data_IF_395593085368
#
_entry.id   IF_395593085368
#
_cell.length_a   1.000
_cell.length_b   1.000
_cell.length_c   1.000
_cell.angle_alpha   90.00
_cell.angle_beta   90.00
_cell.angle_gamma   90.00
#
_symmetry.space_group_name_H-M   'P 1'
#
loop_
_entity.id
_entity.type
_entity.pdbx_description
1 polymer ?
#
# COMPACT_ATOMS: atom_id res chain seq x y z
N UNK A 1 0.01 -21.12 20.38
CA UNK A 1 -0.45 -22.30 20.23
C UNK A 1 -1.38 -22.28 19.10
N UNK A 2 -1.88 -21.72 18.31
CA UNK A 2 -2.83 -21.18 17.08
C UNK A 2 -2.65 -22.25 15.51
N UNK A 3 -3.90 -22.71 15.73
CA UNK A 3 -4.05 -23.50 14.17
C UNK A 3 -4.58 -22.43 12.91
N UNK A 4 -3.95 -23.22 12.18
CA UNK A 4 -4.98 -21.99 10.83
C UNK A 4 -5.71 -22.63 10.47
N UNK A 5 -6.48 -21.40 9.77
CA UNK A 5 -7.66 -22.22 9.08
C UNK A 5 -7.96 -21.62 7.40
N UNK A 6 -7.14 -22.33 7.03
CA UNK A 6 -7.19 -22.55 5.06
C UNK A 6 -8.14 -21.35 4.60
N UNK A 7 -8.76 -20.43 3.82
CA UNK A 7 -9.22 -19.89 3.18
C UNK A 7 -9.65 -20.66 2.33
N UNK A 8 -10.89 -21.36 2.45
CA UNK A 8 -11.22 -21.82 1.40
C UNK A 8 -12.66 -20.98 1.02
N UNK A 9 -12.62 -20.72 -0.26
CA UNK A 9 -14.35 -20.04 -0.72
C UNK A 9 -15.37 -21.03 -0.50
N UNK A 10 -16.28 -20.71 0.44
CA UNK A 10 -17.58 -21.29 0.34
C UNK A 10 -18.28 -20.29 -0.29
N UNK A 11 -18.98 -21.55 -1.56
CA UNK A 11 -20.02 -20.61 -2.09
C UNK A 11 -21.35 -20.73 -1.59
N UNK A 12 -21.62 -19.02 -1.37
CA UNK A 12 -22.84 -18.79 -0.67
C UNK A 12 -24.05 -19.52 -1.50
N UNK A 13 -24.62 -20.39 -0.81
CA UNK A 13 -25.75 -21.12 -0.90
C UNK A 13 -27.38 -19.52 -0.48
N UNK A 14 -27.58 -19.44 -2.32
CA UNK A 14 -28.75 -18.63 -1.88
C UNK A 14 -30.27 -19.01 -0.65
N UNK A 15 -30.44 -17.95 -0.14
CA UNK A 15 -31.28 -18.16 0.61
C UNK A 15 -32.81 -19.18 -0.21
N UNK A 16 -33.54 -19.83 0.32
CA UNK A 16 -34.34 -20.54 -0.39
C UNK A 16 -35.87 -19.77 -0.18
N UNK A 17 -36.07 -18.93 -1.38
CA UNK A 17 -37.68 -18.46 -1.28
C UNK A 17 -38.71 -19.83 -0.57
N UNK A 18 -39.70 -19.18 0.02
CA UNK A 18 -41.02 -19.64 0.38
C UNK A 18 -41.47 -20.30 -0.78
N UNK A 19 -42.73 -21.27 -0.40
CA UNK A 19 -43.74 -21.61 -1.39
C UNK A 19 -45.02 -20.71 -1.98
N UNK A 20 -44.71 -19.75 -2.14
CA UNK A 20 -45.99 -19.26 -2.87
C UNK A 20 -45.81 -17.96 -4.18
N UNK A 21 -45.14 -18.55 -4.93
CA UNK A 21 -44.68 -17.35 -6.40
C UNK A 21 -44.83 -18.29 -7.36
N UNK A 22 -44.90 -19.64 -7.20
CA UNK A 22 -44.72 -20.81 -8.05
C UNK A 22 -46.03 -20.57 -9.23
N UNK A 23 -46.46 -19.44 -9.66
CA UNK A 23 -47.49 -19.56 -10.34
C UNK A 23 -47.62 -18.02 -11.64
N UNK A 24 -47.03 -18.39 -13.03
CA UNK A 24 -46.29 -17.28 -13.89
C UNK A 24 -45.57 -17.92 -14.94
N UNK A 25 -45.13 -19.14 -15.52
CA UNK A 25 -44.43 -19.60 -16.30
C UNK A 25 -45.86 -20.40 -17.41
N UNK A 26 -45.22 -19.06 -18.44
CA UNK A 26 -46.22 -19.60 -19.61
C UNK A 26 -45.66 -18.93 -20.82
N UNK A 27 -44.72 -19.98 -21.79
CA UNK A 27 -44.01 -19.04 -23.32
C UNK A 27 -43.90 -17.73 -23.69
N UNK A 28 -42.58 -17.68 -24.19
CA UNK A 28 -42.33 -17.84 -25.76
C UNK A 28 -40.74 -18.11 -26.32
N UNK A 29 -40.54 -19.17 -26.83
CA UNK A 29 -39.12 -19.39 -27.75
C UNK A 29 -39.34 -17.96 -29.18
N UNK A 30 -38.50 -17.62 -28.94
CA UNK A 30 -37.96 -17.20 -30.56
C UNK A 30 -36.70 -16.11 -30.77
N UNK A 31 -36.06 -17.28 -31.90
CA UNK A 31 -34.54 -16.78 -31.97
C UNK A 31 -35.01 -15.59 -33.33
N UNK A 32 -33.71 -14.56 -33.06
CA UNK A 32 -33.59 -13.76 -34.12
C UNK A 32 -32.09 -13.03 -33.97
N UNK A 33 -30.92 -13.70 -35.02
CA UNK A 33 -29.65 -12.86 -35.50
C UNK A 33 -30.43 -11.73 -36.37
N UNK A 34 -29.78 -10.92 -36.63
CA UNK A 34 -30.21 -9.58 -36.96
C UNK A 34 -28.71 -8.57 -37.60
N UNK A 35 -28.72 -8.65 -38.63
CA UNK A 35 -27.69 -7.67 -39.29
C UNK A 35 -27.54 -6.49 -39.64
N UNK A 36 -26.37 -5.88 -39.10
CA UNK A 36 -26.41 -4.19 -39.54
C UNK A 36 -26.29 -3.97 -40.94
N UNK A 37 -27.69 -3.36 -41.93
CA UNK A 37 -27.28 -2.78 -42.91
C UNK A 37 -26.78 -1.41 -42.93
N UNK A 38 -25.97 -1.14 -43.69
CA UNK A 38 -25.62 -0.23 -44.23
C UNK A 38 -26.30 0.88 -45.06
N UNK A 39 -26.81 1.86 -44.37
CA UNK A 39 -27.72 2.93 -45.73
C UNK A 39 -26.81 3.86 -46.52
N UNK A 40 -27.00 3.73 -47.81
CA UNK A 40 -25.86 4.96 -48.45
C UNK A 40 -26.84 5.86 -48.77
N UNK A 41 -26.82 6.88 -48.68
CA UNK A 41 -27.58 8.35 -49.26
C UNK A 41 -26.79 8.46 -50.43
N UNK A 42 -27.33 8.47 -51.72
CA UNK A 42 -27.39 8.94 -52.89
C UNK A 42 -27.85 10.74 -53.36
N UNK A 43 -27.38 12.00 -52.46
CA UNK A 43 -27.79 13.08 -53.43
C UNK A 43 -27.17 13.62 -54.49
N UNK A 44 -27.33 13.58 -55.80
CA UNK A 44 -26.54 14.33 -56.71
C UNK A 44 -26.37 15.64 -56.67
N UNK A 45 -25.19 16.30 -57.38
CA UNK A 45 -24.79 17.42 -56.93
C UNK A 45 -25.41 18.65 -57.95
N UNK A 46 -25.86 19.87 -57.69
CA UNK A 46 -25.06 21.31 -58.47
C UNK A 46 -24.96 22.38 -56.95
N UNK A 47 -23.63 23.19 -57.33
CA UNK A 47 -23.22 24.19 -56.78
C UNK A 47 -21.97 24.25 -56.54
N UNK A 48 -20.89 24.49 -56.83
CA UNK A 48 -19.03 25.02 -56.39
C UNK A 48 -19.13 25.82 -55.19
N UNK A 49 -18.91 25.78 -54.31
CA UNK A 49 -17.83 26.12 -53.67
C UNK A 49 -16.59 25.76 -52.98
N UNK A 50 -15.31 26.09 -53.55
CA UNK A 50 -14.05 25.39 -52.91
C UNK A 50 -14.15 25.81 -51.20
N UNK A 51 -14.01 24.74 -50.34
CA UNK A 51 -13.64 24.27 -49.49
C UNK A 51 -12.50 23.38 -49.02
N UNK A 52 -11.19 23.67 -49.23
CA UNK A 52 -9.96 23.08 -49.22
C UNK A 52 -10.06 22.82 -47.50
N UNK A 53 -10.80 21.41 -46.97
CA UNK A 53 -10.22 21.41 -45.89
C UNK A 53 -9.36 20.39 -46.06
N UNK A 54 -7.74 20.62 -45.63
CA UNK A 54 -6.64 19.93 -45.12
C UNK A 54 -7.20 18.48 -44.46
N UNK A 55 -7.12 17.08 -45.08
CA UNK A 55 -6.97 16.19 -44.41
C UNK A 55 -5.04 16.21 -44.18
N UNK A 56 -5.26 16.76 -42.81
CA UNK A 56 -3.86 16.05 -41.67
C UNK A 56 -4.67 15.99 -40.61
N UNK A 57 -4.65 14.72 -40.29
CA UNK A 57 -5.10 14.19 -39.18
C UNK A 57 -5.70 13.18 -39.00
N UNK A 58 -6.10 12.50 -39.34
CA UNK A 58 -6.54 10.84 -39.60
C UNK A 58 -5.64 10.07 -39.21
N UNK A 59 -4.43 10.30 -38.25
CA UNK A 59 -3.15 9.34 -38.36
C UNK A 59 -3.10 9.83 -36.62
N UNK A 60 -3.93 9.57 -35.71
CA UNK A 60 -3.80 10.14 -34.54
C UNK A 60 -5.30 9.73 -33.80
N UNK A 61 -5.91 8.78 -33.85
CA UNK A 61 -6.81 8.34 -33.11
C UNK A 61 -5.40 7.31 -32.21
N UNK A 62 -5.41 8.01 -31.18
CA UNK A 62 -4.34 7.19 -30.34
C UNK A 62 -5.14 6.11 -29.74
N UNK A 63 -4.55 4.55 -30.25
CA UNK A 63 -4.64 3.90 -29.37
C UNK A 63 -3.97 3.65 -28.15
N UNK A 64 -4.29 4.07 -27.20
CA UNK A 64 -4.20 4.27 -25.84
C UNK A 64 -4.86 2.96 -25.75
N UNK A 65 -4.10 1.52 -25.96
CA UNK A 65 -4.09 0.67 -25.19
C UNK A 65 -4.01 1.43 -23.20
N UNK A 66 -5.05 0.43 -23.05
CA UNK A 66 -4.04 0.54 -21.19
C UNK A 66 -3.24 -0.48 -21.20
N UNK A 67 -1.95 -0.06 -21.55
CA UNK A 67 -0.67 -0.58 -21.09
C UNK A 67 -0.84 -0.21 -19.78
N UNK A 68 -0.64 -1.77 -19.19
CA UNK A 68 -0.06 -1.60 -18.08
C UNK A 68 1.26 -0.83 -17.59
N UNK A 69 1.60 0.29 -16.99
CA UNK A 69 2.75 0.99 -17.29
C UNK A 69 3.52 -0.15 -15.88
N UNK A 70 3.95 -0.84 -16.29
CA UNK A 70 5.14 -1.93 -15.11
C UNK A 70 5.93 -1.13 -14.93
N UNK A 71 6.78 -0.34 -16.09
CA UNK A 71 7.73 0.40 -15.64
C UNK A 71 7.32 1.78 -15.26
N UNK A 72 6.95 2.30 -13.61
CA UNK A 72 6.63 4.05 -13.29
C UNK A 72 7.64 4.57 -13.22
N UNK A 73 8.70 4.31 -13.22
CA UNK A 73 9.83 5.33 -13.95
C UNK A 73 11.10 4.72 -13.23
N UNK A 74 11.87 6.27 -13.35
CA UNK A 74 13.09 6.26 -11.87
C UNK A 74 12.91 7.30 -11.52
N UNK A 75 13.56 6.95 -9.92
CA UNK A 75 13.95 8.28 -9.06
C UNK A 75 14.89 8.46 -8.41
N UNK A 76 15.56 9.50 -7.98
CA UNK A 76 17.10 9.51 -7.20
C UNK A 76 16.59 8.91 -5.70
N UNK A 77 17.64 8.33 -5.11
CA UNK A 77 17.56 7.91 -3.90
C UNK A 77 19.05 8.31 -3.56
N UNK A 78 19.26 9.64 -2.81
CA UNK A 78 20.44 10.15 -2.31
C UNK A 78 20.96 9.00 -1.30
N UNK A 79 21.98 8.96 -1.50
CA UNK A 79 23.74 8.15 -1.12
C UNK A 79 23.75 6.53 -1.80
N UNK A 80 22.49 6.18 -2.87
CA UNK A 80 22.34 5.10 -3.46
C UNK A 80 22.28 5.52 -5.03
N UNK A 81 21.85 6.53 -5.47
CA UNK A 81 21.70 6.58 -6.88
C UNK A 81 20.02 6.50 -7.63
N UNK A 82 20.00 6.11 -9.19
CA UNK A 82 18.84 6.17 -9.57
C UNK A 82 18.51 4.74 -9.09
N UNK A 83 16.58 4.56 -9.01
CA UNK A 83 16.08 3.58 -8.63
C UNK A 83 15.29 3.34 -9.54
N UNK A 84 14.76 2.56 -10.21
CA UNK A 84 12.95 2.27 -10.86
C UNK A 84 12.19 1.99 -10.05
N UNK A 85 10.64 2.29 -10.72
CA UNK A 85 9.49 1.77 -9.77
C UNK A 85 9.24 1.52 -10.64
N UNK A 86 9.03 -0.28 -9.95
CA UNK A 86 8.42 -1.16 -10.78
C UNK A 86 6.80 -1.31 -10.32
N UNK A 87 5.51 -0.97 -10.94
CA UNK A 87 4.66 -1.10 -10.43
C UNK A 87 4.46 -2.93 -10.71
N UNK A 88 3.15 -2.67 -9.72
CA UNK A 88 2.52 -4.18 -9.59
C UNK A 88 1.22 -4.50 -10.60
N UNK A 89 1.07 -5.79 -11.22
CA UNK A 89 -0.01 -6.47 -11.85
C UNK A 89 -1.05 -6.16 -11.16
N UNK A 90 -1.00 -7.16 -10.31
CA UNK A 90 -2.33 -7.70 -9.12
C UNK A 90 -2.01 -6.71 -7.88
N UNK A 91 -3.15 -6.30 -7.13
CA UNK A 91 -2.80 -5.68 -6.25
C UNK A 91 -3.59 -6.57 -5.09
N UNK A 92 -4.23 -7.32 -5.39
CA UNK A 92 -4.99 -8.75 -4.77
C UNK A 92 -4.71 -9.93 -5.66
N UNK A 93 -5.37 -10.70 -5.35
CA UNK A 93 -5.24 -11.91 -6.36
C UNK A 93 -6.46 -11.82 -6.97
N UNK A 94 -6.80 -11.44 -8.47
CA UNK A 94 -7.64 -11.54 -9.45
C UNK A 94 -7.92 -9.82 -9.44
N UNK A 95 -7.16 -9.24 -8.48
CA UNK A 95 -7.93 -7.65 -8.36
C UNK A 95 -6.53 -6.85 -9.18
N UNK A 96 -6.47 -5.83 -10.47
CA UNK A 96 -5.64 -5.33 -10.83
C UNK A 96 -5.30 -3.87 -9.66
N UNK A 97 -3.77 -3.80 -9.79
CA UNK A 97 -3.01 -2.54 -8.75
C UNK A 97 -3.80 -1.48 -9.90
N UNK A 98 -3.86 -0.04 -9.52
CA UNK A 98 -3.35 0.94 -10.46
C UNK A 98 -1.77 0.83 -10.54
N UNK A 99 -1.73 2.33 -11.27
CA UNK A 99 -0.27 2.41 -11.50
C UNK A 99 0.10 3.52 -10.66
N UNK A 100 1.29 3.34 -9.94
CA UNK A 100 2.33 4.30 -9.73
C UNK A 100 2.86 5.04 -10.75
N UNK A 101 3.49 6.61 -10.74
CA UNK A 101 3.95 7.15 -11.29
C UNK A 101 4.59 8.50 -10.79
N UNK A 102 5.89 8.58 -11.41
CA UNK A 102 6.79 9.43 -11.17
C UNK A 102 6.52 10.78 -11.73
N UNK A 103 6.09 11.78 -11.15
CA UNK A 103 6.12 13.34 -11.65
C UNK A 103 6.56 14.64 -10.85
N UNK A 104 7.25 15.30 -11.57
CA UNK A 104 8.26 16.45 -10.40
C UNK A 104 9.38 15.55 -9.28
N UNK A 105 9.78 14.70 -9.55
CA UNK A 105 10.44 13.76 -8.43
C UNK A 105 9.67 13.16 -7.71
N UNK A 106 8.47 13.16 -7.64
CA UNK A 106 7.89 12.52 -6.64
C UNK A 106 7.57 11.23 -6.84
N UNK A 107 7.17 10.27 -6.18
CA UNK A 107 6.39 9.33 -6.70
C UNK A 107 4.86 9.84 -5.84
N UNK A 108 4.27 9.32 -6.85
CA UNK A 108 2.44 9.17 -6.82
C UNK A 108 2.12 7.90 -6.59
N UNK A 109 0.77 7.75 -5.67
CA UNK A 109 0.27 6.55 -5.69
C UNK A 109 -1.57 6.76 -5.80
N UNK A 110 -1.71 6.45 -6.58
CA UNK A 110 -3.51 6.36 -6.77
C UNK A 110 -4.17 5.06 -5.46
N UNK A 111 -5.45 5.01 -5.75
CA UNK A 111 -5.90 4.00 -4.66
C UNK A 111 -5.82 2.44 -5.38
N UNK A 112 -5.12 2.04 -4.71
CA UNK A 112 -5.25 0.39 -4.81
C UNK A 112 -3.81 0.24 -5.89
N UNK A 113 -2.96 1.41 -5.56
CA UNK A 113 -1.69 1.21 -6.16
C UNK A 113 -0.89 0.06 -5.00
N UNK A 114 0.13 -0.28 -5.89
CA UNK A 114 1.25 -1.08 -5.50
C UNK A 114 2.56 -0.64 -6.11
N UNK A 115 3.90 -0.87 -5.65
CA UNK A 115 4.60 -0.78 -6.56
C UNK A 115 6.36 -0.94 -5.79
N UNK A 116 7.25 -1.67 -6.63
CA UNK A 116 8.59 -1.72 -5.85
C UNK A 116 10.09 -1.42 -6.39
N UNK A 117 11.21 -0.83 -5.16
CA UNK A 117 11.89 -0.34 -5.73
C UNK A 117 12.78 -1.36 -6.71
N UNK A 118 13.76 -1.15 -7.91
CA UNK A 118 13.71 -2.04 -8.85
C UNK A 118 15.22 -1.57 -9.21
N UNK A 119 16.25 -2.29 -9.49
CA UNK A 119 17.28 -2.16 -10.08
C UNK A 119 17.57 -2.13 -11.57
N UNK A 120 16.21 -2.93 -12.17
CA UNK A 120 16.05 -2.22 -13.82
C UNK A 120 14.32 -2.16 -13.82
N UNK A 121 13.58 -2.33 -14.86
CA UNK A 121 12.12 -2.63 -14.86
C UNK A 121 12.22 -2.97 -16.49
N UNK A 122 11.76 -3.42 -17.23
CA UNK A 122 11.48 -4.45 -18.07
C UNK A 122 10.45 -3.78 -19.36
N UNK A 123 10.46 -3.01 -19.69
CA UNK A 123 9.33 -1.54 -20.53
C UNK A 123 8.54 -2.75 -21.59
N UNK A 124 8.71 -3.94 -21.81
CA UNK A 124 8.42 -4.89 -22.77
C UNK A 124 6.97 -5.81 -21.61
N UNK A 125 7.32 -5.25 -20.30
CA UNK A 125 6.25 -6.35 -19.35
C UNK A 125 7.13 -7.52 -19.12
N UNK A 126 6.35 -8.31 -18.18
CA UNK A 126 6.58 -9.18 -18.04
C UNK A 126 7.38 -8.74 -16.18
N UNK A 127 7.44 -9.58 -15.17
CA UNK A 127 8.03 -9.51 -13.73
C UNK A 127 9.06 -10.74 -13.96
N UNK A 128 10.63 -9.92 -13.49
CA UNK A 128 11.06 -10.94 -13.26
C UNK A 128 11.78 -10.62 -11.51
N UNK A 129 12.12 -11.77 -10.76
CA UNK A 129 12.51 -11.57 -9.49
C UNK A 129 14.14 -11.00 -9.81
N UNK A 130 14.42 -10.09 -10.49
CA UNK A 130 16.35 -9.95 -10.60
C UNK A 130 15.56 -8.64 -11.03
N UNK A 131 15.02 -8.08 -11.20
CA UNK A 131 14.29 -6.46 -11.52
C UNK A 131 14.26 -5.82 -10.10
N UNK A 132 13.83 -6.78 -8.97
CA UNK A 132 13.65 -5.79 -8.18
C UNK A 132 14.98 -5.36 -7.34
N UNK A 133 15.02 -4.58 -6.30
CA UNK A 133 16.25 -4.04 -5.70
C UNK A 133 15.97 -4.01 -3.83
N UNK A 134 16.82 -5.64 -3.63
CA UNK A 134 17.33 -5.45 -2.11
C UNK A 134 18.53 -4.29 -1.70
N UNK A 135 17.57 -3.41 -0.52
CA UNK A 135 18.82 -2.22 0.01
C UNK A 135 19.11 -3.23 1.45
N UNK A 136 20.19 -2.62 1.40
CA UNK A 136 20.85 -3.11 2.85
C UNK A 136 20.75 -1.84 3.33
N UNK A 137 20.01 -1.90 5.34
CA UNK A 137 19.64 -1.25 5.59
C UNK A 137 20.44 -1.09 7.26
N UNK A 138 21.13 -1.74 7.55
CA UNK A 138 21.70 -1.91 8.45
C UNK A 138 22.88 -1.15 9.02
N UNK A 139 22.83 -0.53 9.57
CA UNK A 139 23.80 0.79 10.68
C UNK A 139 23.86 1.58 9.41
N UNK A 140 22.57 1.93 9.21
CA UNK A 140 21.96 3.22 8.11
C UNK A 140 20.16 3.92 8.46
N UNK A 141 20.50 4.69 8.25
CA UNK A 141 19.25 5.63 8.26
C UNK A 141 18.63 5.14 6.90
N UNK A 142 16.91 4.97 6.39
CA UNK A 142 16.56 5.44 5.13
C UNK A 142 15.65 6.37 5.97
N UNK A 143 15.51 7.50 5.09
CA UNK A 143 14.80 8.64 5.23
C UNK A 143 14.05 9.07 3.87
N UNK A 144 12.90 9.76 4.14
CA UNK A 144 11.94 10.20 3.12
C UNK A 144 10.70 11.26 3.44
N UNK A 145 9.97 12.08 2.81
CA UNK A 145 9.08 12.53 2.79
C UNK A 145 8.01 12.12 2.21
N UNK A 146 6.83 12.59 3.52
CA UNK A 146 5.15 11.44 2.87
C UNK A 146 4.52 12.78 3.01
N UNK A 147 3.32 12.60 1.61
CA UNK A 147 2.32 13.36 1.47
C UNK A 147 0.75 12.94 1.88
N UNK A 148 0.50 12.80 3.13
CA UNK A 148 -1.00 11.54 2.97
C UNK A 148 -2.03 12.61 3.75
N UNK A 149 -1.48 14.20 3.07
CA UNK A 149 -2.88 15.46 3.51
C UNK A 149 -4.68 14.70 3.10
N UNK A 150 -4.52 14.17 1.95
CA UNK A 150 -5.43 13.41 1.56
C UNK A 150 -6.08 12.10 1.82
N UNK A 151 -5.09 11.60 3.04
CA UNK A 151 -5.85 9.97 3.26
C UNK A 151 -6.42 10.35 4.56
N UNK A 152 -7.94 10.60 4.46
CA UNK A 152 -8.37 10.33 5.52
C UNK A 152 -8.91 8.88 6.34
N UNK A 153 -9.82 8.56 7.10
CA UNK A 153 -10.10 7.18 8.13
C UNK A 153 -10.45 6.24 6.76
N UNK A 154 -10.36 4.91 6.58
CA UNK A 154 -10.41 4.35 6.26
C UNK A 154 -9.31 3.77 5.19
N UNK A 155 -8.25 4.56 5.11
CA UNK A 155 -7.21 4.94 3.90
C UNK A 155 -5.90 4.45 4.52
N UNK A 156 -5.22 3.63 3.67
CA UNK A 156 -3.57 3.30 4.12
C UNK A 156 -2.52 3.24 3.51
N UNK A 157 -1.60 4.45 3.54
CA UNK A 157 -0.23 4.99 2.75
C UNK A 157 0.67 4.33 3.61
N UNK A 158 0.94 3.21 2.47
CA UNK A 158 1.91 2.46 3.59
C UNK A 158 3.56 2.62 2.73
N UNK A 159 4.76 2.60 2.79
CA UNK A 159 6.13 2.32 2.95
C UNK A 159 6.49 1.60 3.62
N UNK A 160 7.29 0.06 3.10
CA UNK A 160 7.49 -1.02 3.81
C UNK A 160 8.54 -1.83 2.98
N UNK A 161 9.07 -2.74 3.56
CA UNK A 161 10.33 -3.62 3.58
C UNK A 161 9.80 -4.91 3.61
N UNK A 162 9.57 -5.64 2.16
CA UNK A 162 9.60 -7.08 1.84
C UNK A 162 10.79 -8.39 2.06
N UNK A 163 11.29 -9.54 2.30
CA UNK A 163 12.32 -9.91 2.02
C UNK A 163 12.04 -10.75 0.85
N UNK A 164 11.63 -9.60 -0.50
CA UNK A 164 11.00 -10.49 -1.81
C UNK A 164 12.17 -11.29 -2.70
N UNK A 165 12.76 -10.61 -3.08
CA UNK A 165 14.08 -11.34 -3.79
C UNK A 165 14.72 -12.94 -3.56
N UNK A 166 14.68 -12.94 -1.82
CA UNK A 166 14.98 -14.31 -1.30
C UNK A 166 13.53 -15.00 -0.50
N UNK A 167 12.69 -14.78 -0.51
CA UNK A 167 11.09 -14.94 0.08
C UNK A 167 10.07 -15.42 -0.97
N UNK A 168 10.86 -15.49 -2.02
CA UNK A 168 9.65 -15.85 -3.23
C UNK A 168 10.75 -15.47 -4.80
N UNK A 169 10.61 -16.85 -5.08
CA UNK A 169 11.54 -17.10 -6.43
C UNK A 169 10.37 -17.91 -7.43
N UNK A 170 9.43 -17.40 -7.34
CA UNK A 170 8.11 -17.45 -8.67
C UNK A 170 7.06 -16.95 -8.44
N UNK A 171 6.59 -16.75 -9.82
CA UNK A 171 5.20 -15.68 -10.14
C UNK A 171 3.87 -16.63 -9.04
N UNK A 172 3.65 -15.18 -8.29
CA UNK A 172 2.45 -15.41 -7.53
C UNK A 172 0.73 -15.36 -8.43
N UNK A 173 0.11 -15.26 -7.18
CA UNK A 173 -1.34 -15.11 -7.60
C UNK A 173 -1.50 -13.50 -7.78
N UNK A 174 -0.71 -13.21 -7.63
CA UNK A 174 -1.01 -11.37 -8.27
C UNK A 174 -0.14 -11.59 -9.35
N UNK A 175 0.53 -12.51 -10.27
CA UNK A 175 0.77 -11.99 -11.51
C UNK A 175 2.61 -11.37 -11.45
N UNK A 176 3.13 -11.15 -10.27
CA UNK A 176 4.45 -11.05 -9.32
C UNK A 176 5.11 -11.40 -8.64
N UNK A 177 6.24 -11.33 -8.19
CA UNK A 177 7.24 -12.19 -7.39
C UNK A 177 6.66 -11.33 -5.52
N UNK A 178 5.76 -11.21 -5.54
CA UNK A 178 5.23 -10.51 -4.03
C UNK A 178 5.13 -11.55 -3.33
N UNK A 179 5.89 -11.15 -1.65
CA UNK A 179 5.47 -11.79 -0.58
C UNK A 179 5.60 -10.36 0.28
N UNK A 180 4.30 -11.10 1.47
CA UNK A 180 4.06 -10.26 2.89
C UNK A 180 4.16 -10.75 3.91
N UNK A 181 3.78 -10.08 5.33
CA UNK A 181 3.93 -11.25 6.39
C UNK A 181 2.13 -12.10 6.33
N UNK A 182 1.53 -11.28 5.96
CA UNK A 182 0.01 -11.89 5.65
C UNK A 182 -0.62 -12.85 4.69
N UNK A 183 0.59 -13.33 3.27
CA UNK A 183 0.68 -14.02 2.16
C UNK A 183 -0.68 -13.02 1.27
N UNK A 184 -0.51 -12.17 1.18
CA UNK A 184 -1.44 -11.27 -0.06
C UNK A 184 -1.94 -12.00 -1.11
N UNK A 185 -0.57 -12.49 -1.95
CA UNK A 185 -1.07 -13.08 -2.87
C UNK A 185 -0.51 -13.94 -3.46
N UNK A 186 -0.54 -15.02 -1.86
CA UNK A 186 -0.35 -16.39 -1.89
C UNK A 186 1.02 -16.95 -0.80
N UNK A 187 2.12 -15.94 -0.87
CA UNK A 187 3.65 -16.43 -0.29
C UNK A 187 4.18 -15.50 0.88
N UNK A 188 4.33 -16.06 1.71
CA UNK A 188 4.41 -15.60 3.27
C UNK A 188 6.41 -15.06 3.45
N UNK A 189 6.35 -13.67 3.57
CA UNK A 189 8.22 -13.50 3.76
C UNK A 189 8.15 -12.52 4.90
N UNK A 190 9.54 -12.28 5.04
CA UNK A 190 9.34 -11.21 6.61
C UNK A 190 9.39 -9.70 6.19
N UNK A 191 8.49 -8.99 6.88
CA UNK A 191 8.10 -7.60 6.61
C UNK A 191 8.60 -7.07 8.51
N UNK A 192 8.62 -5.63 7.30
CA UNK A 192 8.77 -4.27 7.78
C UNK A 192 8.04 -3.50 7.80
N UNK A 193 6.60 -3.03 8.57
CA UNK A 193 6.27 -1.70 7.62
C UNK A 193 6.98 -0.41 8.49
N UNK A 194 7.48 0.53 7.94
CA UNK A 194 8.00 1.55 8.23
C UNK A 194 7.14 2.55 8.58
N UNK A 195 6.22 2.71 7.31
CA UNK A 195 4.89 3.56 7.74
C UNK A 195 3.68 2.51 7.45
N UNK A 196 2.66 2.41 8.23
CA UNK A 196 1.26 2.23 7.35
C UNK A 196 0.72 3.66 7.88
N UNK A 197 0.03 4.18 7.47
CA UNK A 197 -0.58 5.94 8.01
C UNK A 197 -1.67 6.20 6.94
N UNK A 198 -2.46 7.22 7.66
CA UNK A 198 -3.52 7.92 7.50
C UNK A 198 -3.16 9.40 7.89
N UNK A 199 -4.37 10.23 7.63
CA UNK A 199 -3.87 11.84 8.53
C UNK A 199 -4.16 11.90 9.97
N UNK A 200 -4.56 10.36 10.48
CA UNK A 200 -5.56 10.13 11.98
C UNK A 200 -4.67 9.13 12.77
N UNK A 201 -3.71 8.31 11.92
CA UNK A 201 -3.07 7.38 12.41
C UNK A 201 -1.09 7.03 11.62
N UNK A 202 -0.33 6.32 12.67
CA UNK A 202 0.79 6.26 11.36
C UNK A 202 1.08 5.28 12.56
N UNK A 203 1.46 3.74 12.02
CA UNK A 203 2.21 2.21 12.38
C UNK A 203 3.03 2.22 11.77
N UNK A 204 4.50 1.67 12.96
CA UNK A 204 5.19 1.11 12.43
C UNK A 204 5.17 -0.38 12.51
N UNK A 205 5.56 -1.33 12.01
CA UNK A 205 4.66 -2.80 12.62
C UNK A 205 5.75 -3.72 12.42
N UNK A 206 6.67 -4.23 12.62
CA UNK A 206 7.80 -5.40 12.67
C UNK A 206 6.96 -7.01 12.46
N UNK A 207 6.56 -7.65 11.44
CA UNK A 207 6.04 -8.91 11.25
C UNK A 207 7.25 -9.97 11.53
N UNK A 208 7.12 -10.39 12.70
CA UNK A 208 8.28 -11.57 13.08
C UNK A 208 7.37 -12.93 12.87
N UNK A 209 7.39 -13.43 11.63
CA UNK A 209 7.41 -14.73 10.92
C UNK A 209 7.51 -16.09 12.27
N UNK A 210 8.46 -16.22 12.70
CA UNK A 210 9.29 -16.87 13.65
C UNK A 210 8.48 -17.44 15.05
N UNK A 211 8.15 -16.05 15.16
CA UNK A 211 7.55 -16.65 16.95
C UNK A 211 6.23 -15.60 16.51
N UNK A 212 5.60 -15.24 15.61
CA UNK A 212 4.08 -14.89 15.23
C UNK A 212 3.63 -13.82 16.10
N UNK A 213 4.50 -13.08 16.25
CA UNK A 213 4.08 -12.19 17.16
C UNK A 213 4.44 -10.30 16.52
N UNK A 214 3.45 -9.49 16.11
CA UNK A 214 3.85 -8.36 15.73
C UNK A 214 4.33 -7.05 16.83
N UNK A 215 4.85 -6.42 16.70
CA UNK A 215 5.68 -5.39 17.78
C UNK A 215 5.00 -4.29 16.34
N UNK A 216 4.06 -3.73 17.51
CA UNK A 216 3.86 -1.90 16.89
C UNK A 216 3.83 -0.68 17.41
N UNK A 217 4.43 0.97 16.86
CA UNK A 217 5.10 1.79 17.29
C UNK A 217 4.06 3.13 16.76
N UNK A 218 3.85 4.04 17.34
CA UNK A 218 3.25 4.99 16.88
C UNK A 218 2.27 5.55 17.53
N UNK A 219 1.14 5.55 16.86
CA UNK A 219 -0.46 6.10 17.48
C UNK A 219 -1.56 5.84 16.16
N UNK A 220 -2.62 5.29 17.31
CA UNK A 220 -3.96 4.92 16.53
C UNK A 220 -4.08 3.65 16.70
N UNK A 221 -4.91 3.12 15.66
CA UNK A 221 -5.64 1.70 16.39
C UNK A 221 -6.20 1.53 17.67
N UNK A 222 -7.16 0.49 17.18
CA UNK A 222 -7.86 -0.02 18.20
C UNK A 222 -9.42 -0.21 17.48
N UNK A 223 -9.78 -1.97 17.53
CA UNK A 223 -11.41 -1.73 17.57
C UNK A 223 -12.45 -1.98 18.56
N UNK A 224 -12.87 -0.70 19.04
CA UNK A 224 -13.90 -0.99 19.68
C UNK A 224 -15.29 -1.26 19.31
N UNK A 225 -14.88 -3.26 19.05
CA UNK A 225 -16.00 -3.81 18.58
C UNK A 225 -16.91 -4.19 20.05
N UNK A 226 -18.31 -3.53 19.78
CA UNK A 226 -19.33 -3.96 20.30
C UNK A 226 -18.87 -5.70 20.93
N UNK A 227 -18.74 -5.92 21.85
CA UNK A 227 -19.45 -7.41 22.68
C UNK A 227 -19.17 -8.53 21.57
N UNK A 228 -17.84 -9.04 21.88
CA UNK A 228 -16.62 -10.44 21.94
C UNK A 228 -18.10 -10.96 21.14
N UNK A 229 -18.07 -11.33 19.50
CA UNK A 229 -18.97 -12.62 18.73
C UNK A 229 -18.01 -13.65 19.38
N UNK A 230 -18.93 -14.66 20.13
CA UNK A 230 -17.58 -15.82 20.27
C UNK A 230 -16.94 -16.36 19.58
N UNK A 231 -15.79 -16.52 19.27
CA UNK A 231 -14.92 -17.46 18.62
C UNK A 231 -14.42 -16.25 17.37
N UNK A 232 -14.47 -15.03 16.90
CA UNK A 232 -13.86 -14.26 16.45
C UNK A 232 -12.60 -13.53 17.11
N UNK A 233 -11.22 -13.79 16.56
CA UNK A 233 -10.24 -12.79 17.44
C UNK A 233 -10.04 -12.18 16.31
N UNK A 234 -9.97 -10.76 16.46
CA UNK A 234 -9.09 -9.49 15.77
C UNK A 234 -7.73 -9.53 15.96
N UNK A 235 -6.88 -9.29 15.06
CA UNK A 235 -5.51 -8.91 15.37
C UNK A 235 -5.67 -7.59 16.56
N UNK A 236 -5.01 -8.03 17.54
CA UNK A 236 -5.49 -6.88 18.97
C UNK A 236 -5.93 -7.57 20.04
N UNK A 237 -7.03 -8.38 19.51
CA UNK A 237 -8.61 -8.37 20.32
C UNK A 237 -8.95 -7.68 20.64
N UNK A 238 -10.93 -7.77 21.38
CA UNK A 238 -11.22 -7.20 21.87
C UNK A 238 -10.85 -5.69 22.68
N UNK A 239 -9.67 -5.87 23.04
CA UNK A 239 -9.45 -4.23 24.22
C UNK A 239 -7.75 -4.24 23.75
N UNK A 240 -7.73 -4.59 22.55
CA UNK A 240 -6.68 -3.91 21.85
C UNK A 240 -6.89 -2.13 21.61
N UNK A 241 -5.85 -1.53 22.43
CA UNK A 241 -5.91 0.13 22.02
C UNK A 241 -5.41 0.40 20.73
N UNK A 242 -3.99 -0.59 19.92
CA UNK A 242 -3.32 -0.31 19.12
C UNK A 242 -2.03 0.83 19.79
N UNK A 243 -1.01 1.61 19.07
CA UNK A 243 0.59 2.01 19.63
C UNK A 243 0.12 2.78 19.91
N UNK A 244 0.01 3.46 21.04
CA UNK A 244 0.15 5.19 21.93
C UNK A 244 1.43 5.72 22.30
N UNK A 245 2.34 5.80 21.49
CA UNK A 245 3.59 6.26 21.62
C UNK A 245 3.68 7.93 21.48
N UNK A 246 2.33 8.63 20.72
CA UNK A 246 2.35 9.49 20.48
C UNK A 246 0.52 10.05 20.74
N UNK A 247 0.07 11.20 21.08
CA UNK A 247 -1.25 11.05 21.26
C UNK A 247 -1.94 11.46 19.94
N UNK A 248 -3.37 11.49 19.58
CA UNK A 248 -3.66 12.54 18.52
C UNK A 248 -3.46 13.64 18.44
N UNK A 249 -3.27 14.08 19.58
CA UNK A 249 -2.57 15.73 19.58
C UNK A 249 -1.46 16.25 18.96
N UNK A 250 -0.45 15.25 19.28
CA UNK A 250 1.04 15.09 18.69
C UNK A 250 1.19 15.02 17.33
N UNK A 251 0.14 14.00 17.07
CA UNK A 251 0.15 13.39 15.11
C UNK A 251 -1.38 13.64 15.06
N UNK A 252 -1.48 14.15 14.32
CA UNK A 252 -3.13 14.40 13.51
C UNK A 252 -3.56 15.55 12.21
N UNK A 253 -4.52 15.86 11.62
CA UNK A 253 -4.51 16.85 11.43
C UNK A 253 -4.46 18.46 12.45
N UNK A 254 -3.82 19.03 12.17
CA UNK A 254 -3.40 20.37 13.01
C UNK A 254 -2.52 19.81 14.04
N UNK A 255 -2.18 18.71 14.02
CA UNK A 255 -0.92 18.36 14.88
C UNK A 255 -0.16 19.17 15.42
N UNK A 256 -0.15 19.15 17.02
CA UNK A 256 1.49 19.88 17.63
C UNK A 256 2.22 19.50 17.28
N UNK A 257 2.60 18.27 16.57
CA UNK A 257 4.24 18.16 16.73
C UNK A 257 4.45 17.91 14.54
N UNK A 258 3.13 16.75 14.89
CA UNK A 258 3.48 16.56 13.01
C UNK A 258 1.17 16.76 12.78
N UNK A 259 1.56 17.96 11.81
CA UNK A 259 0.40 17.97 11.08
C UNK A 259 0.50 17.53 10.08
N UNK A 260 -1.09 16.51 9.97
CA UNK A 260 -0.62 15.54 9.02
C UNK A 260 -1.74 16.43 7.67
N UNK A 261 -2.09 17.37 7.77
CA UNK A 261 -2.95 18.11 6.54
C UNK A 261 -1.26 19.14 5.71
N UNK A 262 -0.23 18.66 6.15
CA UNK A 262 1.04 18.92 5.57
C UNK A 262 1.83 17.84 5.20
N UNK A 263 2.92 18.14 4.18
CA UNK A 263 4.11 16.84 3.96
C UNK A 263 4.62 16.92 5.11
N UNK A 264 5.63 16.15 5.68
CA UNK A 264 6.37 15.35 6.87
C UNK A 264 7.39 14.43 6.52
N UNK A 265 8.70 14.42 7.31
CA UNK A 265 9.53 13.86 7.02
C UNK A 265 9.65 12.52 7.97
N UNK A 266 9.79 11.02 7.40
CA UNK A 266 10.07 9.93 8.30
C UNK A 266 11.25 9.52 8.13
N UNK A 267 11.94 9.36 9.14
CA UNK A 267 13.06 8.69 9.15
C UNK A 267 13.18 7.16 9.73
N UNK A 268 14.15 5.90 9.57
CA UNK A 268 14.07 4.86 9.79
C UNK A 268 15.77 4.57 10.47
N UNK A 269 16.04 4.14 11.50
CA UNK A 269 17.35 4.25 11.72
C UNK A 269 17.63 2.64 12.04
N UNK A 270 18.64 1.87 11.74
CA UNK A 270 19.48 0.55 12.50
C UNK A 270 20.44 0.59 13.17
N UNK A 271 20.64 1.10 13.87
CA UNK A 271 21.84 1.17 14.79
C UNK A 271 21.73 -0.33 14.91
N UNK A 272 23.47 -0.81 15.24
CA UNK A 272 23.77 -2.30 15.76
C UNK A 272 24.98 -1.44 16.92
N UNK A 273 25.08 -2.75 17.41
CA UNK A 273 25.87 -3.07 19.13
C UNK A 273 27.23 -3.51 18.58
N UNK A 274 27.35 -2.11 19.12
CA UNK A 274 28.92 -1.73 18.98
C UNK A 274 29.91 -2.97 19.07
N UNK A 275 30.75 -3.00 17.66
CA UNK A 275 32.33 -3.85 17.42
C UNK A 275 30.87 -5.20 16.72
N UNK A 276 30.18 -4.86 16.45
CA UNK A 276 29.01 -5.98 16.01
C UNK A 276 28.30 -5.72 14.78
N UNK A 277 27.90 -6.91 13.95
CA UNK A 277 26.85 -6.51 13.08
C UNK A 277 25.60 -7.32 13.60
N UNK A 278 25.24 -6.96 14.86
CA UNK A 278 23.87 -7.23 15.51
C UNK A 278 22.90 -6.06 15.80
N UNK A 279 22.10 -6.31 15.23
CA UNK A 279 20.82 -4.70 15.50
C UNK A 279 20.51 -4.27 16.80
N UNK A 280 20.75 -3.24 17.46
CA UNK A 280 20.58 -2.98 18.28
C UNK A 280 19.33 -2.52 18.69
N UNK A 281 18.60 -1.85 17.65
CA UNK A 281 17.12 -1.01 17.59
C UNK A 281 16.85 -0.53 16.03
N UNK A 282 15.13 -0.62 16.12
CA UNK A 282 15.17 0.14 15.47
C UNK A 282 14.33 1.29 15.53
N UNK A 283 14.27 2.56 15.23
CA UNK A 283 13.84 3.69 15.92
C UNK A 283 13.44 4.32 14.84
N UNK A 284 11.67 4.73 14.73
CA UNK A 284 11.21 5.53 13.68
C UNK A 284 11.05 7.10 14.41
N UNK A 285 11.20 8.00 13.68
CA UNK A 285 11.56 9.33 14.23
C UNK A 285 10.54 10.57 12.73
N UNK A 286 9.36 10.79 12.73
CA UNK A 286 8.57 11.61 12.64
C UNK A 286 9.08 13.06 12.76
N UNK A 287 9.53 14.18 11.96
CA UNK A 287 9.58 15.24 11.72
C UNK A 287 9.07 16.29 11.16
N UNK A 288 8.49 17.39 11.47
CA UNK A 288 7.86 19.06 10.87
C UNK A 288 8.27 19.56 11.27
N UNK A 289 8.33 20.90 10.92
CA UNK A 289 8.71 22.20 11.30
C UNK A 289 9.96 22.17 12.53
N UNK A 290 10.61 21.70 12.95
CA UNK A 290 11.88 21.52 14.17
C UNK A 290 10.84 20.83 15.09
N UNK A 291 10.02 20.34 15.38
CA UNK A 291 9.68 18.95 16.11
C UNK A 291 10.09 17.48 15.43
N UNK A 292 9.82 16.90 16.36
CA UNK A 292 10.49 15.00 16.24
C UNK A 292 9.34 14.54 17.50
N UNK A 293 8.60 13.32 16.86
CA UNK A 293 8.34 12.61 16.93
C UNK A 293 9.05 11.03 16.88
N UNK A 294 9.06 10.86 18.13
CA UNK A 294 10.36 9.41 18.00
C UNK A 294 9.80 8.25 18.80
N UNK A 295 9.84 7.16 18.23
CA UNK A 295 9.60 5.42 19.27
C UNK A 295 10.63 4.74 18.50
N UNK A 296 10.49 3.77 19.47
CA UNK A 296 11.97 2.44 19.38
C UNK A 296 11.54 1.44 20.65
N UNK A 297 10.98 0.55 20.06
CA UNK A 297 10.41 -0.59 21.23
C UNK A 297 9.95 -1.97 20.88
N UNK A 298 10.98 -2.25 20.05
CA UNK A 298 11.39 -3.68 19.35
C UNK A 298 12.32 -4.57 20.60
N UNK A 299 11.46 -5.76 20.95
CA UNK A 299 12.39 -7.04 21.79
C UNK A 299 13.46 -7.42 21.24
N UNK A 300 14.75 -7.97 22.29
CA UNK A 300 15.96 -7.42 21.71
C UNK A 300 16.04 -9.20 20.97
N UNK A 301 15.04 -9.93 21.01
CA UNK A 301 15.35 -11.29 20.47
C UNK A 301 14.65 -11.38 18.83
N UNK A 302 13.91 -10.29 19.21
CA UNK A 302 13.29 -9.66 17.27
C UNK A 302 14.06 -8.95 16.76
N UNK A 303 14.67 -8.41 16.93
CA UNK A 303 16.28 -7.43 16.66
C UNK A 303 17.54 -8.55 16.31
N UNK A 304 17.75 -9.71 17.04
CA UNK A 304 18.80 -10.14 16.81
C UNK A 304 18.42 -11.50 15.25
N UNK A 305 17.40 -11.81 15.39
CA UNK A 305 16.44 -12.49 14.67
C UNK A 305 16.38 -11.89 12.93
N UNK A 306 16.33 -10.25 12.65
CA UNK A 306 16.75 -9.75 11.66
C UNK A 306 18.03 -9.26 11.30
N UNK A 307 18.83 -9.10 12.13
CA UNK A 307 19.83 -8.66 11.66
C UNK A 307 20.31 -9.03 10.61
N UNK A 308 20.83 -10.42 10.18
CA UNK A 308 20.89 -10.96 8.51
C UNK A 308 19.99 -10.28 7.85
N UNK A 309 18.66 -10.23 7.85
CA UNK A 309 17.91 -9.46 6.52
C UNK A 309 18.42 -8.04 6.29
N UNK A 310 18.45 -7.19 7.34
CA UNK A 310 18.80 -5.85 7.14
C UNK A 310 19.97 -5.88 6.46
N UNK A 311 20.76 -6.91 6.88
CA UNK A 311 22.36 -7.13 6.12
C UNK A 311 22.19 -7.69 5.04
N UNK A 312 21.52 -8.25 4.35
CA UNK A 312 21.66 -8.58 2.81
C UNK A 312 20.60 -8.06 2.19
N UNK A 313 19.82 -7.11 2.73
CA UNK A 313 18.84 -6.25 2.41
C UNK A 313 17.26 -6.87 2.00
N UNK A 314 16.28 -5.92 1.87
CA UNK A 314 15.28 -6.41 1.53
C UNK A 314 14.51 -5.03 0.86
N UNK A 315 13.39 -5.29 0.00
CA UNK A 315 13.22 -4.27 -0.81
C UNK A 315 11.74 -3.34 -0.52
N UNK A 316 11.82 -2.19 -0.71
CA UNK A 316 11.09 -1.73 -0.36
C UNK A 316 9.79 -1.11 -0.95
N UNK A 317 9.28 -1.23 -0.75
CA UNK A 317 7.84 -1.46 -1.21
C UNK A 317 6.58 -0.04 -0.54
N UNK A 318 6.06 1.02 -1.78
CA UNK A 318 4.90 1.40 -1.49
C UNK A 318 3.65 1.04 -1.61
N UNK A 319 2.90 1.22 -1.14
CA UNK A 319 1.33 1.01 -1.40
C UNK A 319 0.06 1.91 -1.19
N UNK A 320 -0.81 2.48 -2.04
CA UNK A 320 -1.64 3.21 -1.36
C UNK A 320 -3.33 2.50 -1.45
N UNK A 321 -3.91 1.99 -0.26
CA UNK A 321 -5.28 1.35 -0.44
C UNK A 321 -6.49 2.03 0.54
N UNK A 322 -7.76 1.51 0.51
CA UNK A 322 -8.46 1.84 1.55
C UNK A 322 -9.44 0.47 1.68
N UNK A 323 -9.63 0.23 3.11
CA UNK A 323 -11.02 -0.46 2.96
C UNK A 323 -12.08 0.01 4.03
N UNK A 324 -13.40 -0.23 4.07
CA UNK A 324 -14.12 -0.49 5.10
C UNK A 324 -13.82 -0.43 6.71
N UNK A 325 -12.89 -1.45 7.04
CA UNK A 325 -12.56 -2.16 8.09
C UNK A 325 -11.00 -1.84 8.39
N UNK A 326 -10.68 -0.27 8.00
CA UNK A 326 -9.67 0.02 8.97
C UNK A 326 -8.93 0.21 10.68
N UNK A 327 -10.15 0.30 11.40
CA UNK A 327 -9.81 0.47 12.40
C UNK A 327 -8.86 -0.37 13.35
N UNK A 328 -8.25 -1.15 12.60
CA UNK A 328 -6.99 -1.55 13.22
C UNK A 328 -5.60 -0.74 12.79
N UNK A 329 -5.79 0.08 11.83
CA UNK A 329 -5.00 0.98 11.82
C UNK A 329 -5.28 2.48 12.69
N UNK A 330 -6.34 2.59 12.49
CA UNK A 330 -7.56 3.70 12.08
C UNK A 330 -8.30 4.37 13.83
N UNK A 331 -9.03 3.44 14.16
CA UNK A 331 -9.69 2.74 14.74
C UNK A 331 -10.13 3.03 16.13
N UNK A 332 -11.02 3.89 16.54
CA UNK A 332 -11.14 3.70 18.22
C UNK A 332 -11.37 2.81 18.98
N UNK A 333 -9.89 3.08 19.77
CA UNK A 333 -9.68 1.97 20.99
C UNK A 333 -10.85 2.34 22.19
N UNK A 334 -10.74 1.35 23.11
CA UNK A 334 -11.72 1.64 24.39
C UNK A 334 -10.45 3.07 25.55
N UNK A 335 -11.60 4.08 25.54
CA UNK A 335 -11.01 5.16 26.48
C UNK A 335 -10.95 6.47 26.00
N UNK A 336 -10.94 7.76 26.95
CA UNK A 336 -11.24 8.83 26.32
C UNK A 336 -10.15 9.22 25.15
N UNK A 337 -8.96 8.84 25.70
CA UNK A 337 -8.07 9.42 24.21
C UNK A 337 -8.42 8.72 22.64
N UNK A 338 -8.89 7.27 22.88
CA UNK A 338 -9.51 6.63 21.98
C UNK A 338 -10.57 7.64 21.51
N UNK A 339 -11.31 8.23 21.52
CA UNK A 339 -12.49 9.50 20.67
C UNK A 339 -11.88 10.53 19.97
N UNK A 340 -10.65 10.06 19.84
CA UNK A 340 -9.68 11.21 18.76
C UNK A 340 -9.42 10.77 17.27
N UNK A 341 -9.61 9.27 17.13
CA UNK A 341 -9.37 8.82 16.13
C UNK A 341 -10.52 8.52 14.78
N UNK A 342 -10.31 7.46 14.19
CA UNK A 342 -11.47 7.11 13.14
C UNK A 342 -13.12 5.85 13.94
N UNK A 343 -13.95 6.40 13.88
CA UNK A 343 -15.10 5.34 14.40
C UNK A 343 -15.38 4.50 13.06
N UNK A 344 -15.75 3.39 12.74
CA UNK A 344 -16.30 2.40 11.80
C UNK A 344 -16.93 3.16 10.88
N UNK A 345 -17.93 3.92 11.27
CA UNK A 345 -19.17 4.77 10.17
C UNK A 345 -17.90 5.88 9.55
N UNK A 346 -16.77 6.05 10.10
CA UNK A 346 -15.72 7.35 9.48
C UNK A 346 -15.16 6.13 8.56
N UNK A 347 -14.35 4.83 8.65
CA UNK A 347 -14.07 4.11 7.35
C UNK A 347 -14.90 3.72 6.34
N UNK A 348 -16.09 3.29 7.22
CA UNK A 348 -17.20 3.26 5.61
C UNK A 348 -17.51 4.46 4.85
N UNK A 349 -16.75 5.53 4.96
CA UNK A 349 -16.98 6.65 4.10
C UNK A 349 -15.74 6.61 3.40
N UNK A 350 -14.86 6.01 3.94
CA UNK A 350 -13.68 5.85 2.87
C UNK A 350 -12.96 7.61 2.44
N UNK A 351 -12.63 8.28 3.27
CA UNK A 351 -11.95 9.75 3.30
C UNK A 351 -11.17 9.69 2.30
N UNK A 352 -10.37 9.02 1.22
CA UNK A 352 -9.56 9.18 0.52
C UNK A 352 -9.56 9.93 -0.44
N UNK A 353 -8.71 10.57 -0.53
CA UNK A 353 -8.22 11.31 -1.62
C UNK A 353 -7.71 10.51 -3.12
N UNK A 354 -7.57 10.87 -4.22
CA UNK A 354 -7.57 10.28 -5.24
C UNK A 354 -6.00 9.82 -5.21
N UNK A 355 -4.92 10.78 -4.63
CA UNK A 355 -3.38 10.19 -4.79
C UNK A 355 -2.92 10.70 -3.48
N UNK A 356 -1.70 10.43 -3.15
CA UNK A 356 -0.76 10.38 -2.14
C UNK A 356 0.75 10.91 -2.61
N UNK A 357 2.12 10.80 -2.27
CA UNK A 357 2.95 11.03 -2.69
C UNK A 357 4.15 11.00 -1.61
N UNK A 358 5.36 10.06 -2.10
CA UNK A 358 6.48 10.42 -1.38
C UNK A 358 7.45 11.18 -2.44
N UNK A 359 8.34 11.74 -1.35
CA UNK A 359 9.82 12.22 -2.31
C UNK A 359 10.97 12.67 -1.16
N UNK A 360 12.10 12.59 -1.79
CA UNK A 360 13.35 13.42 -1.12
C UNK A 360 13.58 12.23 -0.38
N UNK A 361 13.84 10.62 -0.81
CA UNK A 361 14.62 9.82 -0.31
C UNK A 361 16.03 9.60 -0.50
N UNK A 362 16.60 9.23 0.83
CA UNK A 362 18.16 9.34 1.10
C UNK A 362 18.29 8.14 2.06
N UNK A 363 19.45 7.18 1.86
CA UNK A 363 19.61 6.10 2.78
C UNK A 363 21.55 6.77 3.00
N UNK A 364 21.76 6.73 4.27
CA UNK A 364 23.05 7.39 4.77
C UNK A 364 23.64 6.22 5.79
N UNK A 365 25.11 6.33 6.12
CA UNK A 365 25.54 5.65 6.73
C UNK A 365 25.22 6.30 8.57
N UNK A 366 25.30 5.85 9.49
CA UNK A 366 24.73 6.89 10.91
C UNK A 366 25.91 7.06 11.17
N UNK A 367 27.13 6.54 11.00
CA UNK A 367 28.47 7.82 11.37
C UNK A 367 28.49 9.11 10.80
N UNK A 368 27.58 9.16 9.55
CA UNK A 368 27.61 10.74 8.71
C UNK A 368 26.73 11.79 9.74
N UNK A 369 25.58 10.82 10.04
CA UNK A 369 24.80 11.31 10.86
C UNK A 369 25.07 12.13 12.42
N UNK A 370 26.07 11.90 13.19
CA UNK A 370 26.36 12.53 14.11
C UNK A 370 27.57 12.91 14.13
N UNK A 371 27.96 13.12 13.00
CA UNK A 371 29.12 14.66 12.66
C UNK A 371 27.66 15.79 11.78
N UNK A 372 26.78 15.73 11.91
CA UNK A 372 26.13 17.33 11.58
C UNK A 372 25.49 17.66 12.98
#
# INVERSE_FOLDING_TARGET
MYYFHTWKAEELDEPSLSSAEQQGRGRWKLVCAGLIAAAAIFVTVKGVRKASVSLRGAADVALWEVATNHCGGTFEVAGMGTVHLINAEGNTPGDAASNPWIEDSKINLASQARAYWGSACNPQGGYSQEDYLDVPLLNRRLQYTTDLSGAGCGCNTAFYLVSMTRGNTWETNCKDYYCDAMSVCGVRCLELDIQEANTRAFHSTFHDLRSEKDNFIGTGGGSALYVATPGIKLPGGAEWLGPRDWSANQYGVNGTCINTAKKFQVAIEFPVQEGTEQLKSIDVTLMQDGCSLRASKYDQALLQAFSDDLKKGMTPVLSYWNDAKMTWLDGNGMGEEAMSFCSKEDDLRRSCSKTVSFDDFSIAPLTEIVSM
#
